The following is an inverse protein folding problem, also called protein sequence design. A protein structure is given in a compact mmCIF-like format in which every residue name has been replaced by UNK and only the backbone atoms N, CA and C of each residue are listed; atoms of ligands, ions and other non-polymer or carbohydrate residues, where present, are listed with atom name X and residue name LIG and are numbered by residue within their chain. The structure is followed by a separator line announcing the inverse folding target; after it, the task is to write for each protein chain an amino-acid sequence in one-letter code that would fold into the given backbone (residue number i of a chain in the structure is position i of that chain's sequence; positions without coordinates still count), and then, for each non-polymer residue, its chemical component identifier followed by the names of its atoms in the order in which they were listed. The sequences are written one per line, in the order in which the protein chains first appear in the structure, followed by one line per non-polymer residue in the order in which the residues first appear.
data_IF_869337700402
#
_entry.id   IF_869337700402
#
_cell.length_a   1.000
_cell.length_b   1.000
_cell.length_c   1.000
_cell.angle_alpha   90.00
_cell.angle_beta   90.00
_cell.angle_gamma   90.00
#
_symmetry.space_group_name_H-M   'P 1'
#
loop_
_entity.id
_entity.type
_entity.pdbx_description
1 polymer ?
#
# COMPACT_ATOMS: atom_id res chain seq x y z
N UNK A 1 -31.44 -10.68 2.79
CA UNK A 1 -30.62 -11.38 2.32
C UNK A 1 -30.54 -11.53 0.82
N UNK A 2 -29.92 -10.17 0.12
CA UNK A 2 -29.83 -10.74 -1.52
C UNK A 2 -28.66 -11.54 -1.95
N UNK A 3 -28.74 -12.18 -2.45
CA UNK A 3 -27.14 -12.93 -3.23
C UNK A 3 -27.16 -12.22 -4.17
N UNK A 4 -25.84 -11.63 -3.77
CA UNK A 4 -25.17 -10.53 -5.21
C UNK A 4 -25.01 -11.62 -6.40
N UNK A 5 -26.31 -12.17 -7.40
CA UNK A 5 -25.82 -12.41 -8.24
C UNK A 5 -24.90 -12.00 -9.52
N UNK A 6 -23.38 -12.68 -9.47
CA UNK A 6 -22.41 -12.68 -9.96
C UNK A 6 -22.93 -12.73 -11.59
N UNK A 7 -22.90 -10.96 -12.25
CA UNK A 7 -23.05 -10.85 -13.54
C UNK A 7 -21.37 -11.31 -14.26
N UNK A 8 -21.99 -12.71 -14.70
CA UNK A 8 -21.14 -13.51 -15.36
C UNK A 8 -20.46 -12.52 -16.72
N UNK A 9 -19.80 -11.93 -16.83
CA UNK A 9 -19.03 -10.99 -18.39
C UNK A 9 -19.49 -12.19 -19.76
N UNK A 10 -20.01 -11.50 -20.53
CA UNK A 10 -20.31 -12.78 -21.49
C UNK A 10 -19.01 -13.24 -22.18
N UNK A 11 -18.95 -14.14 -21.98
CA UNK A 11 -17.65 -15.58 -22.65
C UNK A 11 -18.13 -15.87 -23.75
N UNK A 12 -17.37 -15.58 -24.76
CA UNK A 12 -17.29 -16.59 -26.40
C UNK A 12 -16.38 -17.50 -26.18
N UNK A 13 -16.14 -18.37 -26.80
CA UNK A 13 -14.87 -19.36 -26.42
C UNK A 13 -14.30 -19.27 -28.26
N UNK A 14 -13.11 -19.46 -28.60
CA UNK A 14 -12.13 -19.49 -30.10
C UNK A 14 -12.37 -20.76 -30.04
N UNK A 15 -11.93 -20.69 -31.36
CA UNK A 15 -12.28 -21.78 -32.71
C UNK A 15 -10.96 -22.82 -32.52
N UNK A 16 -11.12 -24.20 -32.91
CA UNK A 16 -9.99 -25.21 -32.56
C UNK A 16 -8.88 -25.11 -33.30
N UNK A 17 -8.63 -24.15 -34.44
CA UNK A 17 -7.25 -24.37 -34.99
C UNK A 17 -6.00 -22.99 -34.95
N UNK A 18 -6.12 -22.18 -33.61
CA UNK A 18 -4.96 -20.97 -32.97
C UNK A 18 -4.03 -21.82 -33.04
N UNK A 19 -2.70 -21.43 -33.52
CA UNK A 19 -1.98 -22.03 -33.70
C UNK A 19 -0.42 -20.96 -33.26
N UNK A 20 0.12 -21.34 -31.53
CA UNK A 20 0.97 -20.33 -31.70
C UNK A 20 2.67 -20.76 -30.41
N UNK A 21 3.45 -20.40 -30.66
CA UNK A 21 4.75 -20.98 -29.83
C UNK A 21 5.77 -20.10 -29.40
N UNK A 22 6.76 -20.19 -28.16
CA UNK A 22 7.29 -19.59 -27.38
C UNK A 22 7.68 -18.77 -26.47
N UNK A 23 7.67 -19.42 -25.32
CA UNK A 23 8.64 -19.23 -23.53
C UNK A 23 8.66 -17.96 -22.78
N UNK A 24 9.09 -17.96 -21.82
CA UNK A 24 9.47 -18.03 -20.39
C UNK A 24 9.62 -16.76 -19.58
N UNK A 25 9.75 -16.33 -18.67
CA UNK A 25 10.55 -16.23 -17.17
C UNK A 25 10.11 -15.67 -15.96
N UNK A 26 9.99 -16.24 -15.01
CA UNK A 26 10.71 -16.13 -13.51
C UNK A 26 9.98 -15.19 -12.55
N UNK A 27 10.26 -15.61 -11.65
CA UNK A 27 9.56 -15.01 -10.08
C UNK A 27 9.97 -13.49 -9.48
N UNK A 28 8.70 -13.38 -8.16
CA UNK A 28 8.37 -14.55 -7.61
C UNK A 28 7.20 -13.57 -6.67
N UNK A 29 6.46 -14.28 -5.80
CA UNK A 29 4.94 -14.21 -5.13
C UNK A 29 3.88 -13.84 -5.86
N UNK A 30 4.13 -14.06 -7.62
CA UNK A 30 3.02 -14.82 -8.20
C UNK A 30 2.95 -15.94 -8.83
N UNK A 31 2.21 -16.64 -8.50
CA UNK A 31 2.43 -18.01 -9.17
C UNK A 31 1.62 -18.02 -10.01
N UNK A 32 2.40 -18.29 -11.30
CA UNK A 32 2.83 -18.01 -12.87
C UNK A 32 2.55 -20.01 -13.28
N UNK A 33 1.31 -19.97 -13.85
CA UNK A 33 1.02 -21.30 -13.82
C UNK A 33 1.92 -21.71 -14.89
N UNK A 34 2.09 -23.47 -14.95
CA UNK A 34 2.88 -24.09 -15.39
C UNK A 34 1.96 -24.32 -16.82
N UNK A 35 2.95 -24.75 -18.19
CA UNK A 35 2.62 -25.57 -19.20
C UNK A 35 1.55 -26.34 -19.14
N UNK A 36 0.29 -26.15 -19.60
CA UNK A 36 -1.00 -27.78 -19.99
C UNK A 36 -1.22 -27.45 -21.23
N UNK A 37 -1.01 -27.73 -22.20
CA UNK A 37 -1.40 -27.99 -23.95
C UNK A 37 -3.09 -28.01 -23.99
N UNK A 38 -3.92 -27.31 -22.96
CA UNK A 38 -4.78 -27.70 -23.46
C UNK A 38 -5.03 -26.28 -22.85
N UNK A 39 -5.48 -25.01 -23.21
CA UNK A 39 -6.25 -24.33 -22.76
C UNK A 39 -7.48 -23.58 -23.94
N UNK A 40 -8.35 -23.57 -22.81
CA UNK A 40 -9.77 -23.22 -23.76
C UNK A 40 -9.64 -21.54 -23.23
N UNK A 41 -8.99 -20.83 -23.98
CA UNK A 41 -9.36 -19.21 -23.79
C UNK A 41 -10.51 -18.70 -23.54
N UNK A 42 -11.18 -17.99 -22.70
CA UNK A 42 -11.99 -17.59 -22.40
C UNK A 42 -11.94 -15.43 -23.53
N UNK A 43 -12.78 -15.56 -24.26
CA UNK A 43 -13.28 -14.11 -24.97
C UNK A 43 -13.87 -13.61 -24.31
N UNK A 44 -13.06 -12.09 -23.69
CA UNK A 44 -14.08 -11.11 -22.87
C UNK A 44 -14.34 -10.06 -23.68
N UNK A 45 -15.26 -9.84 -24.02
CA UNK A 45 -15.49 -8.55 -24.14
C UNK A 45 -15.83 -7.48 -23.52
N UNK A 46 -14.66 -6.17 -23.66
CA UNK A 46 -14.24 -5.46 -22.39
C UNK A 46 -14.41 -3.93 -23.69
N UNK A 47 -15.17 -3.26 -23.14
CA UNK A 47 -15.04 -2.16 -23.46
C UNK A 47 -15.05 -2.07 -25.00
N UNK A 48 -16.00 -2.90 -25.82
CA UNK A 48 -15.85 -2.58 -27.31
C UNK A 48 -14.88 -3.65 -28.00
N UNK A 49 -13.63 -4.37 -27.17
CA UNK A 49 -12.60 -4.63 -27.91
C UNK A 49 -12.74 -6.32 -26.82
N UNK A 50 -12.21 -7.40 -28.09
CA UNK A 50 -11.96 -8.26 -27.20
C UNK A 50 -10.91 -9.09 -26.58
N UNK A 51 -10.91 -9.67 -26.22
CA UNK A 51 -9.23 -10.67 -24.97
C UNK A 51 -9.37 -11.63 -24.95
N UNK A 52 -8.81 -12.23 -25.40
CA UNK A 52 -8.21 -13.42 -24.80
C UNK A 52 -8.16 -13.88 -23.80
N UNK A 53 -8.41 -14.20 -22.78
CA UNK A 53 -7.76 -14.19 -20.96
C UNK A 53 -7.63 -15.65 -20.65
N UNK A 54 -6.20 -16.57 -20.63
CA UNK A 54 -6.44 -17.66 -20.21
C UNK A 54 -6.97 -18.19 -18.60
N UNK A 55 -7.75 -19.06 -18.59
CA UNK A 55 -8.30 -19.29 -17.20
C UNK A 55 -7.24 -19.13 -15.88
N UNK A 56 -6.21 -18.93 -15.93
CA UNK A 56 -4.96 -19.10 -15.08
C UNK A 56 -5.09 -17.50 -14.75
N UNK A 57 -5.05 -16.66 -15.98
CA UNK A 57 -5.38 -15.53 -15.46
C UNK A 57 -6.59 -15.07 -14.68
N UNK A 58 -8.01 -15.83 -14.99
CA UNK A 58 -9.24 -15.63 -14.57
C UNK A 58 -8.92 -15.67 -12.58
N UNK A 59 -8.53 -16.90 -12.89
CA UNK A 59 -7.95 -16.81 -11.37
C UNK A 59 -7.40 -15.53 -10.66
N UNK A 60 -6.59 -14.87 -11.53
CA UNK A 60 -5.35 -13.75 -10.87
C UNK A 60 -6.73 -12.28 -10.96
N UNK A 61 -8.07 -12.95 -10.80
CA UNK A 61 -8.74 -11.39 -10.70
C UNK A 61 -8.89 -11.51 -9.52
N UNK A 62 -8.26 -9.45 -9.28
CA UNK A 62 -9.18 -9.13 -7.45
C UNK A 62 -9.85 -8.45 -7.34
N UNK A 63 -10.84 -8.69 -6.52
CA UNK A 63 -12.28 -7.94 -5.90
C UNK A 63 -11.68 -6.99 -4.84
N UNK A 64 -12.19 -6.11 -4.79
CA UNK A 64 -11.77 -4.99 -3.52
C UNK A 64 -12.66 -5.49 -2.13
N UNK A 65 -12.59 -5.42 -1.11
CA UNK A 65 -12.77 -5.51 -0.11
C UNK A 65 -14.51 -5.20 0.02
N UNK A 66 -14.84 -4.39 -0.82
CA UNK A 66 -16.59 -4.47 -0.45
C UNK A 66 -17.52 -4.87 -1.60
N UNK A 67 -16.38 -5.47 -2.90
CA UNK A 67 -17.12 -6.06 -3.95
C UNK A 67 -17.52 -4.82 -5.10
N UNK A 68 -16.90 -3.79 -4.78
CA UNK A 68 -17.76 -2.98 -5.47
C UNK A 68 -16.58 -2.64 -6.94
N UNK A 69 -15.01 -3.20 -6.68
CA UNK A 69 -14.43 -2.90 -7.91
C UNK A 69 -13.85 -4.36 -8.07
N UNK A 70 -12.88 -4.18 -9.22
CA UNK A 70 -12.45 -5.20 -9.54
C UNK A 70 -11.22 -4.82 -10.89
N UNK A 71 -10.39 -6.07 -10.38
CA UNK A 71 -9.49 -5.75 -11.69
C UNK A 71 -8.78 -7.10 -11.76
N UNK A 72 -7.65 -7.07 -13.10
CA UNK A 72 -7.47 -8.86 -13.65
C UNK A 72 -5.65 -8.20 -14.56
N UNK A 73 -5.23 -8.70 -13.93
CA UNK A 73 -3.53 -8.72 -14.59
C UNK A 73 -3.38 -9.77 -15.82
N UNK A 74 -2.90 -9.19 -16.58
CA UNK A 74 -2.79 -10.26 -17.96
C UNK A 74 -2.10 -9.97 -19.05
N UNK A 75 -1.21 -10.77 -19.72
CA UNK A 75 0.07 -10.80 -20.82
C UNK A 75 -0.72 -10.61 -22.53
N UNK A 76 -0.22 -10.17 -23.37
CA UNK A 76 -0.64 -10.34 -24.17
C UNK A 76 0.99 -10.25 -24.93
N UNK A 77 1.96 -10.98 -25.49
CA UNK A 77 3.53 -11.08 -26.06
C UNK A 77 4.18 -11.00 -25.12
N UNK A 78 5.07 -10.11 -25.01
CA UNK A 78 5.70 -9.63 -24.00
C UNK A 78 5.44 -8.16 -22.84
N UNK A 79 3.78 -8.19 -23.58
CA UNK A 79 3.80 -6.82 -22.77
C UNK A 79 2.41 -7.17 -22.11
N UNK A 80 2.58 -6.72 -20.35
CA UNK A 80 1.69 -6.86 -19.21
C UNK A 80 0.30 -5.72 -19.92
N UNK A 81 -0.65 -5.83 -19.13
CA UNK A 81 -1.83 -5.42 -19.10
C UNK A 81 -3.17 -5.68 -17.93
N UNK A 82 -3.54 -4.73 -17.91
CA UNK A 82 -4.80 -4.65 -16.29
C UNK A 82 -5.65 -3.88 -17.10
N UNK A 83 -6.94 -5.23 -16.62
CA UNK A 83 -8.49 -4.84 -16.43
C UNK A 83 -8.59 -4.12 -15.11
N UNK A 84 -8.85 -2.75 -15.49
CA UNK A 84 -9.10 -2.21 -14.00
C UNK A 84 -11.07 -1.67 -13.98
N UNK A 85 -11.80 -2.37 -13.78
CA UNK A 85 -13.38 -1.57 -13.44
C UNK A 85 -13.43 -1.09 -15.15
N UNK A 86 -13.57 -2.63 -15.53
CA UNK A 86 -13.97 -2.29 -17.06
C UNK A 86 -12.96 -1.09 -17.93
N UNK A 87 -11.98 -0.86 -17.93
CA UNK A 87 -11.05 -0.04 -18.13
C UNK A 87 -10.07 -0.94 -18.60
N UNK A 88 -9.39 -1.07 -19.93
CA UNK A 88 -7.71 -1.59 -19.75
C UNK A 88 -6.89 -0.68 -19.77
N UNK A 89 -6.14 -0.91 -18.88
CA UNK A 89 -4.51 -0.42 -19.46
C UNK A 89 -3.31 -1.60 -19.88
N UNK A 90 -1.99 -0.79 -20.62
CA UNK A 90 -1.40 -2.02 -20.77
C UNK A 90 0.05 -1.30 -21.64
N UNK A 91 0.61 -2.00 -22.52
CA UNK A 91 1.69 -2.09 -22.85
C UNK A 91 2.47 -1.29 -22.22
N UNK A 92 2.91 -2.21 -21.21
CA UNK A 92 4.02 -1.98 -19.93
C UNK A 92 4.33 -3.34 -20.16
N UNK A 93 5.98 -2.84 -19.29
CA UNK A 93 6.49 -4.23 -19.36
C UNK A 93 6.62 -5.19 -17.44
N UNK A 94 5.95 -4.24 -16.78
CA UNK A 94 5.43 -5.15 -15.87
C UNK A 94 4.11 -4.05 -15.25
N UNK A 95 3.76 -4.78 -14.05
CA UNK A 95 2.23 -4.31 -13.67
C UNK A 95 2.50 -5.32 -11.82
N UNK A 96 2.18 -4.06 -11.59
CA UNK A 96 1.60 -4.42 -9.78
C UNK A 96 0.41 -4.47 -9.18
N UNK A 97 -0.40 -5.04 -8.81
CA UNK A 97 -1.91 -4.38 -8.11
C UNK A 97 -2.60 -4.96 -8.56
N UNK A 98 -3.66 -4.82 -8.85
CA UNK A 98 -4.42 -3.78 -8.20
C UNK A 98 -4.51 -4.15 -6.69
N UNK A 99 -3.78 -2.60 -6.34
CA UNK A 99 -4.54 -2.08 -5.05
C UNK A 99 -6.12 -1.84 -4.83
N UNK A 100 -6.88 -1.44 -3.93
CA UNK A 100 -7.90 -0.99 -3.66
C UNK A 100 -7.67 -0.27 -2.04
N UNK A 101 -8.45 0.94 -2.04
CA UNK A 101 -8.91 1.16 -0.47
C UNK A 101 -9.89 0.75 -0.08
N UNK A 102 -9.84 0.45 1.62
CA UNK A 102 -10.83 -0.53 2.21
C UNK A 102 -12.13 -0.30 1.82
N UNK A 103 -12.92 0.82 1.76
CA UNK A 103 -14.22 1.92 1.45
C UNK A 103 -14.75 1.33 0.05
N UNK A 104 -13.71 0.64 -1.33
CA UNK A 104 -13.58 0.83 -2.17
C UNK A 104 -13.59 2.04 -3.09
N UNK A 105 -13.35 3.12 -2.44
CA UNK A 105 -13.62 4.57 -3.30
C UNK A 105 -12.83 4.62 -3.99
N UNK A 106 -11.01 4.33 -3.73
CA UNK A 106 -10.07 4.60 -4.77
C UNK A 106 -9.36 3.31 -5.18
N UNK A 107 -8.34 3.13 -6.19
CA UNK A 107 -7.83 1.95 -6.90
C UNK A 107 -6.64 2.44 -7.27
N UNK A 108 -5.60 1.40 -7.52
CA UNK A 108 -3.84 1.88 -8.00
C UNK A 108 -3.86 0.74 -8.64
N UNK A 109 -2.55 0.36 -9.33
CA UNK A 109 -1.75 -0.22 -9.89
C UNK A 109 -0.26 0.55 -10.15
N UNK A 110 0.73 0.11 -10.02
CA UNK A 110 2.23 -0.16 -10.29
C UNK A 110 2.44 -0.19 -11.63
N UNK A 111 2.92 0.25 -12.71
CA UNK A 111 3.50 -0.26 -13.74
C UNK A 111 4.89 0.31 -14.48
N UNK A 112 5.71 -0.29 -14.82
CA UNK A 112 6.88 -0.16 -15.69
C UNK A 112 6.76 -0.08 -16.96
N UNK A 113 7.12 1.35 -17.74
CA UNK A 113 7.08 2.14 -18.94
C UNK A 113 8.85 2.94 -19.13
N UNK A 114 9.23 2.49 -20.05
CA UNK A 114 10.51 2.35 -20.85
C UNK A 114 11.80 2.59 -19.67
N UNK A 115 11.53 1.27 -18.67
CA UNK A 115 12.14 0.90 -17.95
C UNK A 115 12.43 2.02 -16.18
N UNK A 116 11.19 2.74 -15.84
CA UNK A 116 11.28 3.30 -14.81
C UNK A 116 9.53 2.85 -14.33
N UNK A 117 9.34 3.15 -13.29
CA UNK A 117 8.08 2.39 -12.78
C UNK A 117 7.30 4.43 -12.39
N UNK A 118 5.79 3.56 -12.47
CA UNK A 118 4.88 4.44 -12.43
C UNK A 118 3.82 4.26 -11.51
N UNK A 119 3.13 4.84 -10.79
CA UNK A 119 2.06 4.61 -10.21
C UNK A 119 0.86 5.48 -10.42
N UNK A 120 -0.18 4.59 -10.84
CA UNK A 120 -1.26 5.24 -11.16
C UNK A 120 -2.32 5.13 -9.80
N UNK A 121 -2.81 6.04 -9.52
CA UNK A 121 -3.99 6.41 -8.19
C UNK A 121 -5.57 6.99 -9.21
N UNK A 122 -6.20 6.13 -9.37
CA UNK A 122 -7.59 6.24 -10.21
C UNK A 122 -7.12 6.76 -11.64
N UNK A 123 -7.20 8.26 -11.68
CA UNK A 123 -7.18 8.90 -12.99
C UNK A 123 -5.45 9.55 -12.87
N UNK A 124 -5.20 10.20 -11.74
CA UNK A 124 -4.26 10.43 -11.64
C UNK A 124 -2.24 9.30 -11.84
N UNK A 125 -1.55 9.77 -12.09
CA UNK A 125 -0.30 9.08 -12.60
C UNK A 125 0.84 10.40 -12.03
N UNK A 126 1.72 9.04 -11.18
CA UNK A 126 3.12 9.86 -10.80
C UNK A 126 4.14 8.48 -11.26
N UNK A 127 5.19 9.68 -11.70
CA UNK A 127 6.30 8.03 -12.18
C UNK A 127 7.55 8.87 -12.45
N UNK A 128 8.40 8.29 -13.30
CA UNK A 128 9.65 8.28 -13.61
C UNK A 128 11.08 8.49 -12.32
N UNK A 129 10.46 7.14 -11.71
CA UNK A 129 10.80 6.39 -10.20
C UNK A 129 12.06 5.41 -10.81
N UNK A 130 12.92 5.01 -9.83
CA UNK A 130 13.08 4.07 -10.15
C UNK A 130 12.99 2.55 -9.95
N UNK A 131 12.37 3.00 -8.29
CA UNK A 131 10.89 1.95 -7.62
C UNK A 131 9.78 2.32 -6.91
N UNK A 132 8.95 1.43 -6.92
CA UNK A 132 7.67 2.11 -6.01
C UNK A 132 7.45 1.32 -5.58
N UNK A 133 7.10 1.33 -3.75
CA UNK A 133 6.35 0.42 -2.98
C UNK A 133 5.04 0.57 -3.17
N UNK A 134 4.35 -0.42 -2.30
CA UNK A 134 2.78 -1.07 -2.82
C UNK A 134 2.41 0.67 -1.68
N UNK A 135 1.25 0.86 -2.34
CA UNK A 135 0.74 2.29 -1.71
C UNK A 135 -0.40 1.61 -0.83
N UNK A 136 -0.60 3.01 -0.36
CA UNK A 136 -1.84 2.71 1.21
C UNK A 136 -2.57 3.40 0.91
N UNK A 137 -4.10 3.40 1.53
CA UNK A 137 -4.94 4.08 1.64
C UNK A 137 -5.60 4.56 2.51
N UNK A 138 -6.06 5.88 2.86
CA UNK A 138 -6.84 6.14 4.42
C UNK A 138 -8.07 4.85 4.60
N UNK A 139 -8.26 5.05 5.07
CA UNK A 139 -9.80 3.59 5.74
C UNK A 139 -11.33 4.87 5.13
N UNK A 140 -11.46 5.74 4.80
CA UNK A 140 -12.13 6.46 3.39
C UNK A 140 -11.80 6.46 2.43
N UNK A 141 -10.21 5.98 1.96
CA UNK A 141 -9.42 6.14 0.44
C UNK A 141 -9.53 7.16 0.08
N UNK A 142 -10.23 8.31 0.62
CA UNK A 142 -9.70 9.97 0.16
C UNK A 142 -8.18 10.11 0.10
N UNK A 143 -7.75 9.24 1.00
CA UNK A 143 -6.12 10.12 0.58
C UNK A 143 -5.66 8.69 0.09
N UNK A 144 -4.29 8.74 0.02
CA UNK A 144 -3.09 7.63 -0.39
C UNK A 144 -1.71 8.28 -0.22
N UNK A 145 -0.95 7.22 0.13
CA UNK A 145 0.74 7.46 0.33
C UNK A 145 1.15 6.21 -0.66
N UNK A 146 2.37 6.39 -0.58
CA UNK A 146 3.34 5.50 -1.46
C UNK A 146 4.83 6.07 -1.46
N UNK A 147 5.46 4.91 -1.15
CA UNK A 147 7.18 5.27 -0.82
C UNK A 147 7.56 5.00 -2.39
N UNK A 148 8.12 6.21 -2.98
CA UNK A 148 9.29 5.68 -4.16
C UNK A 148 10.79 6.36 -3.78
N UNK A 149 11.71 5.54 -4.98
CA UNK A 149 13.01 5.74 -5.01
C UNK A 149 13.35 6.59 -6.23
N UNK A 150 14.33 7.58 -5.65
CA UNK A 150 14.99 8.20 -7.04
C UNK A 150 16.24 8.96 -6.12
N UNK A 151 16.80 8.17 -7.01
CA UNK A 151 18.60 8.76 -6.80
C UNK A 151 19.65 8.50 -5.91
N UNK A 152 18.71 7.05 -5.62
CA UNK A 152 19.08 6.14 -3.87
C UNK A 152 18.85 6.78 -2.90
N UNK A 153 17.65 7.75 -2.86
CA UNK A 153 16.93 8.04 -1.64
C UNK A 153 15.65 7.89 -1.92
N UNK A 154 15.18 7.35 -0.90
CA UNK A 154 13.50 7.19 -0.65
C UNK A 154 13.02 8.65 -0.11
N UNK A 155 11.61 8.36 -0.66
CA UNK A 155 10.57 9.17 -0.31
C UNK A 155 9.37 8.84 -0.13
N UNK A 156 8.43 10.16 0.70
CA UNK A 156 6.97 9.11 0.77
C UNK A 156 6.17 10.28 -0.11
N UNK A 157 5.34 9.69 -0.83
CA UNK A 157 4.29 10.71 -1.39
C UNK A 157 3.17 10.45 -0.10
N UNK A 158 2.52 11.24 0.06
CA UNK A 158 0.90 11.42 0.74
C UNK A 158 0.43 12.60 0.08
N UNK A 159 -0.65 11.83 -0.73
CA UNK A 159 -1.47 13.10 -1.69
C UNK A 159 -1.04 13.83 -2.88
N UNK A 160 -0.15 13.57 -3.44
CA UNK A 160 0.52 14.39 -3.97
C UNK A 160 1.64 15.34 -3.76
N UNK A 161 1.61 15.06 -2.38
CA UNK A 161 2.90 15.70 -1.62
C UNK A 161 4.48 15.17 -1.20
N UNK A 162 5.24 15.24 -1.57
CA UNK A 162 6.76 14.34 -1.57
C UNK A 162 7.32 15.16 -0.16
N UNK A 163 7.77 13.83 0.67
CA UNK A 163 8.42 14.26 1.79
C UNK A 163 9.74 13.49 1.49
N UNK A 164 10.99 13.97 1.49
CA UNK A 164 12.21 13.48 1.66
C UNK A 164 13.47 14.59 1.36
N UNK A 165 14.64 13.98 0.96
CA UNK A 165 15.35 12.70 0.97
C UNK A 165 15.53 11.87 1.95
N UNK A 166 15.39 10.34 2.17
CA UNK A 166 15.94 9.62 3.25
C UNK A 166 16.61 8.35 3.17
N UNK A 167 17.17 7.68 3.78
CA UNK A 167 17.94 6.45 3.55
C UNK A 167 16.99 5.69 3.69
N UNK A 168 15.81 5.86 4.78
CA UNK A 168 15.10 4.55 5.02
C UNK A 168 13.65 5.48 5.42
N UNK A 169 12.51 5.39 4.75
CA UNK A 169 11.15 5.70 5.14
C UNK A 169 9.89 3.95 5.36
N UNK A 170 9.25 4.17 6.26
CA UNK A 170 8.38 3.38 6.28
C UNK A 170 7.40 3.60 5.55
N UNK A 171 6.13 2.26 5.41
CA UNK A 171 5.10 2.85 4.97
C UNK A 171 4.12 4.15 5.78
N UNK A 172 3.56 4.75 5.39
CA UNK A 172 2.43 5.87 6.15
C UNK A 172 1.31 4.82 6.60
N UNK A 173 0.97 5.67 8.06
CA UNK A 173 -0.04 5.17 8.61
C UNK A 173 -1.25 6.42 8.59
N UNK A 174 -2.73 6.29 8.47
CA UNK A 174 -3.47 6.97 8.42
C UNK A 174 -3.77 6.60 9.93
N UNK A 175 -4.63 8.07 10.42
CA UNK A 175 -5.86 7.72 11.42
C UNK A 175 -6.81 7.12 11.12
N UNK A 176 -7.59 6.31 12.06
CA UNK A 176 -8.90 5.66 11.80
C UNK A 176 -10.00 6.72 11.35
N UNK A 177 -9.77 7.97 11.53
CA UNK A 177 -10.91 8.98 10.81
C UNK A 177 -9.92 9.98 9.37
N UNK A 178 -9.06 9.01 8.75
CA UNK A 178 -8.54 9.16 7.74
C UNK A 178 -8.15 10.67 7.79
N UNK A 179 -8.08 11.76 9.31
CA UNK A 179 -7.42 13.27 9.07
C UNK A 179 -6.12 13.52 9.01
N UNK A 180 -5.23 12.61 9.61
CA UNK A 180 -3.59 12.71 10.33
C UNK A 180 -3.56 11.61 9.37
N UNK A 181 -1.87 11.68 9.33
CA UNK A 181 -0.79 10.45 8.61
C UNK A 181 0.58 10.99 9.79
N UNK A 182 0.78 9.67 9.99
CA UNK A 182 2.80 9.57 9.90
C UNK A 182 3.29 8.29 9.40
N UNK A 183 4.80 8.19 9.81
CA UNK A 183 5.99 7.75 8.92
C UNK A 183 7.21 7.88 9.63
N UNK A 184 7.88 6.91 10.01
CA UNK A 184 9.24 6.84 10.80
C UNK A 184 10.18 6.78 9.34
N UNK A 185 11.58 7.66 9.79
CA UNK A 185 12.52 7.22 8.65
C UNK A 185 13.73 7.95 9.40
N UNK A 186 14.72 7.17 8.39
CA UNK A 186 16.63 7.56 8.49
C UNK A 186 17.00 8.84 7.97
N UNK A 187 17.55 9.95 8.63
CA UNK A 187 18.20 10.55 7.55
C UNK A 187 19.46 10.69 8.39
N UNK A 188 20.70 11.11 7.51
CA UNK A 188 21.89 11.45 8.38
C UNK A 188 22.50 10.47 9.48
N UNK A 189 21.56 9.11 9.28
CA UNK A 189 22.08 8.05 10.44
C UNK A 189 21.28 8.41 11.50
N UNK A 190 20.24 9.65 11.68
CA UNK A 190 19.28 9.65 12.47
C UNK A 190 18.00 9.05 12.56
N UNK A 191 17.32 8.53 13.51
CA UNK A 191 16.00 8.22 13.43
C UNK A 191 15.36 9.30 13.58
N UNK A 192 13.78 9.73 12.61
CA UNK A 192 12.97 10.76 12.85
C UNK A 192 11.40 10.11 12.07
N UNK A 193 10.77 10.78 12.70
CA UNK A 193 8.80 10.61 12.18
C UNK A 193 8.51 11.87 11.80
N UNK A 194 7.63 11.48 11.09
CA UNK A 194 6.69 12.68 9.90
C UNK A 194 5.45 12.18 10.45
N UNK A 195 4.70 13.54 11.71
CA UNK A 195 2.96 13.44 11.79
C UNK A 195 2.41 14.60 10.66
N UNK A 196 1.74 14.67 9.87
CA UNK A 196 1.05 15.65 9.18
C UNK A 196 2.04 16.45 8.79
N UNK A 197 3.16 15.97 8.60
CA UNK A 197 4.36 16.87 7.50
C UNK A 197 5.14 17.51 8.23
N UNK A 198 5.43 17.82 9.55
CA UNK A 198 6.12 18.02 10.61
C UNK A 198 6.96 17.25 11.04
N UNK A 199 8.61 17.20 10.90
CA UNK A 199 8.83 16.43 11.01
C UNK A 199 9.83 16.50 12.36
N UNK A 200 9.80 15.45 13.17
CA UNK A 200 10.78 15.34 14.94
C UNK A 200 12.05 14.05 14.40
N UNK A 201 13.10 15.08 14.47
CA UNK A 201 13.91 13.68 14.23
C UNK A 201 15.44 14.13 15.10
N UNK A 202 16.89 13.40 14.56
CA UNK A 202 17.80 13.24 15.90
C UNK A 202 17.34 12.42 16.72
N UNK A 203 16.83 11.27 16.11
CA UNK A 203 17.25 9.96 17.51
C UNK A 203 18.19 9.41 17.29
N UNK A 204 18.23 8.81 18.55
CA UNK A 204 19.44 7.20 18.25
C UNK A 204 18.51 6.57 17.53
N UNK A 205 17.39 6.24 18.08
CA UNK A 205 16.37 5.12 17.22
C UNK A 205 14.61 5.80 17.13
N UNK A 206 13.78 5.60 16.35
CA UNK A 206 12.58 5.84 16.66
C UNK A 206 11.53 4.45 16.45
N UNK A 207 10.67 3.64 17.36
CA UNK A 207 10.00 2.03 17.59
C UNK A 207 9.24 2.70 17.11
N UNK A 208 8.05 2.29 18.04
CA UNK A 208 6.40 2.02 17.62
C UNK A 208 6.29 3.44 17.45
N UNK A 209 5.00 3.85 16.90
CA UNK A 209 4.09 4.87 16.59
C UNK A 209 2.87 4.83 16.64
N UNK A 210 1.44 5.58 17.52
CA UNK A 210 0.34 5.30 17.50
C UNK A 210 -0.12 6.68 17.33
N UNK A 211 -1.40 6.68 16.14
CA UNK A 211 -2.21 8.09 16.15
C UNK A 211 -3.52 6.99 17.25
N UNK A 212 -4.09 7.79 17.36
CA UNK A 212 -5.81 7.77 17.98
C UNK A 212 -6.44 7.97 17.18
N UNK A 213 -7.81 7.31 17.28
CA UNK A 213 -8.83 6.92 15.98
C UNK A 213 -9.27 8.63 15.44
N UNK A 214 -9.29 9.64 16.46
CA UNK A 214 -9.21 11.08 15.88
C UNK A 214 -8.19 11.70 15.34
N UNK A 215 -6.85 11.06 15.18
CA UNK A 215 -6.25 11.59 14.39
C UNK A 215 -5.30 12.63 15.40
N UNK A 216 -5.84 13.55 16.75
CA UNK A 216 -5.20 14.29 17.54
C UNK A 216 -4.34 13.94 18.35
N UNK A 217 -4.32 12.85 18.83
CA UNK A 217 -2.88 11.88 19.76
C UNK A 217 -2.23 11.47 18.84
N UNK A 218 -1.01 11.72 18.35
CA UNK A 218 -0.04 10.80 18.49
C UNK A 218 1.04 10.89 19.22
N UNK A 219 1.88 9.61 19.20
CA UNK A 219 2.47 8.90 20.45
C UNK A 219 3.68 8.14 19.16
N UNK A 220 5.22 8.51 19.86
CA UNK A 220 6.05 7.93 19.38
C UNK A 220 6.86 7.75 20.43
N UNK A 221 7.48 5.99 20.35
CA UNK A 221 8.57 6.11 21.37
C UNK A 221 10.03 6.10 20.63
N UNK A 222 10.98 6.53 21.33
CA UNK A 222 12.38 7.19 20.50
C UNK A 222 13.02 6.19 21.78
N UNK A 223 14.38 6.23 21.64
CA UNK A 223 15.99 6.62 22.25
C UNK A 223 17.13 7.42 22.45
N UNK A 224 17.42 7.64 23.29
CA UNK A 224 18.40 8.37 23.20
C UNK A 224 19.18 8.53 24.71
N UNK A 225 20.53 8.46 24.02
CA UNK A 225 21.45 7.70 24.99
C UNK A 225 21.37 6.51 25.75
N UNK A 226 20.96 5.53 25.30
CA UNK A 226 20.58 4.52 25.87
C UNK A 226 19.27 4.18 26.40
N UNK A 227 18.47 5.15 26.89
CA UNK A 227 17.09 5.06 27.48
C UNK A 227 16.17 5.26 26.51
N UNK A 228 14.83 4.74 26.83
CA UNK A 228 13.81 4.87 25.94
C UNK A 228 12.83 6.00 26.27
N UNK A 229 12.07 6.76 25.72
CA UNK A 229 11.31 7.87 25.65
C UNK A 229 10.07 7.28 25.38
N UNK A 230 9.05 8.07 25.63
CA UNK A 230 7.46 8.53 24.85
C UNK A 230 7.16 10.00 24.63
N UNK A 231 7.40 10.51 23.47
CA UNK A 231 6.87 11.44 22.70
C UNK A 231 5.01 11.42 23.08
N UNK A 232 4.42 12.45 22.93
CA UNK A 232 3.26 12.68 22.84
C UNK A 232 2.84 14.19 22.59
N UNK A 233 2.55 14.23 20.99
CA UNK A 233 2.30 15.58 20.28
C UNK A 233 3.58 16.42 20.17
N UNK A 234 4.26 15.68 20.39
CA UNK A 234 5.42 16.38 19.92
C UNK A 234 5.85 16.95 21.28
N UNK A 235 5.08 17.37 21.97
CA UNK A 235 5.32 18.09 23.35
C UNK A 235 5.29 18.41 24.70
N UNK A 236 4.85 16.88 25.17
CA UNK A 236 5.07 16.16 26.53
C UNK A 236 6.14 14.99 25.96
N UNK A 237 6.69 14.74 26.83
CA UNK A 237 8.12 13.59 27.06
C UNK A 237 7.65 13.11 28.44
N UNK A 238 7.74 11.96 28.11
CA UNK A 238 7.72 10.76 29.61
C UNK A 238 9.16 10.23 29.37
N UNK A 239 9.60 9.95 30.62
CA UNK A 239 11.05 8.89 30.47
C UNK A 239 11.89 10.07 31.14
N UNK A 240 13.10 9.21 31.33
CA UNK A 240 13.84 7.89 30.49
C UNK A 240 12.75 6.31 31.74
N UNK A 241 12.68 5.38 31.03
CA UNK A 241 12.38 4.44 31.12
C UNK A 241 13.16 3.22 30.13
N UNK A 242 12.98 2.08 31.20
CA UNK A 242 13.79 0.74 30.55
C UNK A 242 13.20 -0.27 29.53
N UNK A 243 12.00 0.32 29.73
CA UNK A 243 10.82 -0.72 28.71
C UNK A 243 9.65 0.02 28.74
N UNK A 244 9.00 0.18 27.54
CA UNK A 244 8.22 1.21 26.75
C UNK A 244 7.37 0.44 25.99
N UNK A 245 5.67 0.74 25.68
CA UNK A 245 4.85 -0.01 24.42
C UNK A 245 3.71 1.18 24.63
N UNK A 246 3.59 1.24 22.96
CA UNK A 246 2.23 2.23 23.00
C UNK A 246 1.95 1.38 22.31
N UNK A 247 0.10 1.35 22.10
CA UNK A 247 -1.17 0.42 22.10
C UNK A 247 -2.07 1.33 21.38
N UNK A 248 -2.94 1.16 20.42
CA UNK A 248 -4.22 1.19 20.11
C UNK A 248 -5.48 0.73 20.49
N UNK A 249 -6.33 1.35 20.97
CA UNK A 249 -7.42 0.78 22.05
C UNK A 249 -8.84 0.82 21.06
N UNK A 250 -9.47 -0.57 21.89
CA UNK A 250 -10.59 -0.44 20.76
C UNK A 250 -11.64 0.78 20.73
N UNK A 251 -11.95 1.65 22.16
CA UNK A 251 -12.42 3.14 21.70
C UNK A 251 -11.66 3.89 21.34
N UNK A 252 -11.04 3.51 20.70
CA UNK A 252 -10.50 4.41 19.99
C UNK A 252 -9.46 5.70 20.60
N UNK A 253 -9.00 5.51 21.97
CA UNK A 253 -7.88 6.01 22.61
C UNK A 253 -7.08 5.29 22.34
N UNK A 254 -5.53 5.45 23.25
CA UNK A 254 -4.22 5.03 22.97
C UNK A 254 -3.64 4.54 24.40
N UNK A 255 -3.17 2.89 24.67
CA UNK A 255 -2.62 2.80 26.26
C UNK A 255 -1.09 3.50 26.34
N UNK A 256 -0.48 3.17 27.00
CA UNK A 256 1.43 3.61 27.36
C UNK A 256 0.90 2.50 28.76
N UNK A 257 2.06 1.46 28.33
CA UNK A 257 2.74 0.77 29.15
C UNK A 257 3.89 1.27 29.05
N UNK A 258 4.60 1.45 30.45
CA UNK A 258 6.11 1.37 30.88
C UNK A 258 6.43 1.28 32.09
N UNK A 259 7.72 0.56 32.65
CA UNK A 259 7.97 0.30 33.67
C UNK A 259 9.15 1.28 34.62
N UNK A 260 8.79 1.61 35.83
CA UNK A 260 9.65 2.39 36.93
C UNK A 260 9.64 1.48 37.98
N UNK A 261 10.63 1.38 38.30
CA UNK A 261 11.82 0.41 38.80
C UNK A 261 11.24 -0.60 38.92
N UNK A 262 10.42 -1.53 39.39
CA UNK A 262 9.67 -2.86 39.84
C UNK A 262 8.14 -2.90 39.45
N UNK A 263 7.96 -1.59 39.18
CA UNK A 263 6.41 -1.82 39.15
C UNK A 263 6.03 -1.31 37.77
N UNK A 264 5.02 -2.13 36.55
CA UNK A 264 4.37 -1.64 35.24
C UNK A 264 3.40 -0.42 35.21
N UNK A 265 3.19 0.57 34.85
CA UNK A 265 2.66 1.67 34.71
C UNK A 265 1.63 1.35 33.88
N UNK A 266 0.24 1.11 33.66
CA UNK A 266 -0.61 1.36 32.70
C UNK A 266 -1.34 2.80 32.55
N UNK A 267 -1.20 3.61 31.89
CA UNK A 267 -2.01 5.01 31.19
C UNK A 267 -2.60 5.10 30.41
N UNK A 268 -3.94 5.31 30.09
CA UNK A 268 -4.78 5.78 28.84
C UNK A 268 -5.17 6.96 28.49
N UNK A 269 -4.91 7.14 26.85
CA UNK A 269 -5.07 8.77 27.05
C UNK A 269 -5.92 8.72 25.85
N UNK A 270 -6.89 9.67 25.75
CA UNK A 270 -7.94 10.00 24.75
C UNK A 270 -8.18 11.34 24.48
N UNK A 271 -9.01 11.95 23.56
CA UNK A 271 -9.57 13.15 23.33
C UNK A 271 -10.19 14.09 24.38
N UNK A 272 -10.61 13.38 25.65
CA UNK A 272 -11.07 13.94 27.00
C UNK A 272 -10.95 12.55 27.74
#
# INVERSE_FOLDING_TARGET
MSAFQRKMLDSMALPDDAQLSGFRLLSGQNELAAECETWQDTIYHIAGQEYAISKEAENCMIVSPGGGKYGLVFARGHEMYILLNGKVYGGYGMINGPFFSPDDSASSFIYMDNGEFYIRIDDQVSGGYSEIFEPVFSPDGSRAGFIYEKGNQKFVDIDSKSYGAYYFASSPKFSRNSASFGFSFIRDGRHGICFNGEENFGYDAVGDFCLNSSGKIFIFIYQENGEFFININSGVILGPFHETRVLNRNDGGLSLVYRTGDSICLEKISDK
#
